data_IF_018110838334
#
_entry.id   IF_018110838334
#
_cell.length_a   1.000
_cell.length_b   1.000
_cell.length_c   1.000
_cell.angle_alpha   90.00
_cell.angle_beta   90.00
_cell.angle_gamma   90.00
#
_symmetry.space_group_name_H-M   'P 1'
#
loop_
_entity.id
_entity.type
_entity.pdbx_description
1 polymer ?
#
# COMPACT_ATOMS: atom_id res chain seq x y z
N UNK A 1 -10.60 -21.61 -1.19
CA UNK A 1 -10.43 -20.49 -1.81
C UNK A 1 -9.51 -19.10 -1.35
N UNK A 2 -8.94 -18.93 -2.59
CA UNK A 2 -7.85 -17.89 -1.89
C UNK A 2 -8.54 -16.52 -1.86
N UNK A 3 -7.36 -15.71 -1.62
CA UNK A 3 -7.64 -14.48 -1.07
C UNK A 3 -6.47 -13.14 -1.80
N UNK A 4 -7.10 -11.86 -1.80
CA UNK A 4 -5.94 -10.58 -1.63
C UNK A 4 -5.41 -10.41 -0.85
N UNK A 5 -4.03 -10.41 -1.02
CA UNK A 5 -3.37 -10.28 0.44
C UNK A 5 -2.55 -8.67 0.10
N UNK A 6 -2.39 -7.62 1.05
CA UNK A 6 -1.22 -6.10 0.83
C UNK A 6 -0.07 -6.53 1.59
N UNK A 7 0.96 -6.28 1.11
CA UNK A 7 1.95 -6.05 1.05
C UNK A 7 2.64 -4.55 1.36
N UNK A 8 1.88 -3.79 1.62
CA UNK A 8 2.01 -2.46 1.13
C UNK A 8 3.44 -2.37 3.00
N UNK A 9 2.98 -2.98 3.59
CA UNK A 9 4.21 -3.47 4.86
C UNK A 9 5.37 -3.25 4.52
N UNK A 10 5.89 -4.37 3.73
CA UNK A 10 7.02 -5.08 2.99
C UNK A 10 7.78 -4.18 2.29
N UNK A 11 7.18 -3.61 1.16
CA UNK A 11 7.91 -2.46 0.27
C UNK A 11 7.95 -1.23 0.86
N UNK A 12 7.27 -1.02 2.08
CA UNK A 12 7.63 0.49 2.58
C UNK A 12 8.89 -0.13 3.23
N UNK A 13 9.40 -1.02 4.18
CA UNK A 13 10.45 -1.46 4.97
C UNK A 13 11.23 -1.76 3.90
N UNK A 14 11.42 -1.89 2.61
CA UNK A 14 12.42 -1.93 1.52
C UNK A 14 12.83 -0.99 1.33
N UNK A 15 11.59 -0.01 1.21
CA UNK A 15 12.28 1.45 0.98
C UNK A 15 12.54 2.09 1.64
N UNK A 16 12.59 1.51 2.81
CA UNK A 16 13.00 2.78 4.38
C UNK A 16 11.86 3.77 4.49
N UNK A 17 11.04 3.73 4.02
CA UNK A 17 9.89 4.61 4.05
C UNK A 17 8.72 4.53 5.31
N UNK A 18 8.58 5.76 6.14
CA UNK A 18 7.73 5.68 6.86
C UNK A 18 6.36 5.81 6.43
N UNK A 19 5.15 5.45 7.37
CA UNK A 19 3.98 5.77 6.94
C UNK A 19 3.63 7.86 6.74
N UNK A 20 4.45 8.14 7.84
CA UNK A 20 4.20 9.82 7.83
C UNK A 20 4.47 10.05 6.15
N UNK A 21 5.91 9.85 6.51
CA UNK A 21 6.52 10.11 4.72
C UNK A 21 5.29 9.80 3.48
N UNK A 22 5.05 8.53 3.44
CA UNK A 22 3.93 8.26 2.61
C UNK A 22 3.15 8.81 2.38
N UNK A 23 2.42 8.93 3.54
CA UNK A 23 1.06 9.41 4.01
C UNK A 23 0.98 11.26 3.18
N UNK A 24 2.29 11.46 3.15
CA UNK A 24 2.34 12.85 2.88
C UNK A 24 3.01 13.16 1.18
N UNK A 25 3.67 11.95 0.77
CA UNK A 25 3.87 12.13 -0.45
C UNK A 25 2.40 12.17 -1.55
N UNK A 26 2.10 10.73 -0.82
CA UNK A 26 0.38 10.41 -1.37
C UNK A 26 -0.75 10.90 -1.33
N UNK A 27 -1.05 11.84 0.01
CA UNK A 27 -2.02 13.10 -0.23
C UNK A 27 -3.34 12.18 0.72
N UNK A 28 -2.77 10.60 1.23
CA UNK A 28 -3.83 10.17 2.22
C UNK A 28 -3.74 9.97 3.58
N UNK A 29 -4.56 10.55 4.20
CA UNK A 29 -4.38 10.43 5.57
C UNK A 29 -3.63 9.66 6.46
N UNK A 30 -2.96 9.84 7.38
CA UNK A 30 -2.10 8.23 8.03
C UNK A 30 -3.11 7.14 8.48
N UNK A 31 -4.39 7.52 8.92
CA UNK A 31 -5.41 6.59 9.29
C UNK A 31 -5.32 5.64 8.39
N UNK A 32 -6.20 5.90 7.08
CA UNK A 32 -6.28 5.78 5.64
C UNK A 32 -4.86 4.58 5.11
N UNK A 33 -4.14 4.87 5.19
CA UNK A 33 -2.35 4.88 5.10
C UNK A 33 -2.78 3.39 6.06
N UNK A 34 -3.19 3.55 7.02
CA UNK A 34 -2.55 2.24 8.06
C UNK A 34 -3.46 1.37 7.86
N UNK A 35 -4.62 1.70 7.66
CA UNK A 35 -5.47 0.83 7.00
C UNK A 35 -4.94 -0.36 5.66
N UNK A 36 -4.87 0.32 4.85
CA UNK A 36 -4.21 -0.25 3.60
C UNK A 36 -2.85 -1.06 4.26
N UNK A 37 -2.14 -0.37 5.11
CA UNK A 37 -0.75 -0.88 5.22
C UNK A 37 -0.81 -2.34 6.21
N UNK A 38 -1.93 -2.20 6.61
CA UNK A 38 -2.84 -3.50 7.71
C UNK A 38 -3.63 -4.58 7.14
N UNK A 39 -3.91 -3.94 5.41
CA UNK A 39 -4.89 -5.24 4.96
C UNK A 39 -6.09 -4.96 5.58
N UNK A 40 -6.70 -3.92 5.60
CA UNK A 40 -8.26 -4.16 7.05
C UNK A 40 -9.15 -3.47 6.19
N UNK A 41 -8.82 -3.46 4.72
CA UNK A 41 -9.48 -3.19 3.61
C UNK A 41 -10.09 -4.23 2.81
N UNK A 42 -11.32 -3.74 2.11
CA UNK A 42 -11.65 -4.68 1.07
C UNK A 42 -11.77 -3.90 -0.14
N UNK A 43 -11.32 -2.81 -0.46
CA UNK A 43 -11.32 -2.10 -2.13
C UNK A 43 -10.00 -1.04 -1.98
N UNK A 44 -9.88 -0.83 -2.76
CA UNK A 44 -8.45 0.69 -2.79
C UNK A 44 -8.58 1.32 -4.00
N UNK A 45 -8.88 2.29 -4.18
CA UNK A 45 -8.99 3.10 -5.69
C UNK A 45 -7.70 2.99 -6.37
N UNK A 46 -7.68 3.04 -7.97
CA UNK A 46 -6.98 2.89 -8.58
C UNK A 46 -5.60 4.00 -8.09
N UNK A 47 -6.57 5.37 -8.40
CA UNK A 47 -5.84 6.55 -8.03
C UNK A 47 -4.79 6.23 -6.84
N UNK A 48 -5.13 5.65 -5.57
CA UNK A 48 -4.45 5.95 -4.90
C UNK A 48 -3.47 4.86 -5.01
N UNK A 49 -4.01 3.69 -5.35
CA UNK A 49 -3.05 3.03 -5.95
C UNK A 49 -1.43 3.41 -6.74
N UNK A 50 -2.20 3.87 -7.91
CA UNK A 50 -0.79 4.51 -8.47
C UNK A 50 -0.39 5.36 -7.76
N UNK A 51 -0.55 6.17 -7.04
CA UNK A 51 0.16 7.40 -6.06
C UNK A 51 1.61 6.68 -4.92
N UNK A 52 0.64 5.12 -4.53
CA UNK A 52 1.39 4.52 -3.81
C UNK A 52 2.57 3.92 -4.59
N UNK A 53 2.44 3.61 -5.44
CA UNK A 53 3.49 2.82 -6.59
C UNK A 53 4.19 3.63 -6.95
N UNK A 54 4.37 5.17 -7.60
CA UNK A 54 4.99 6.31 -7.73
C UNK A 54 5.88 6.66 -6.25
N UNK A 55 5.10 6.71 -5.23
CA UNK A 55 5.75 7.33 -4.14
C UNK A 55 6.94 6.20 -3.48
N UNK A 56 6.22 5.19 -3.63
CA UNK A 56 7.63 3.22 -3.23
C UNK A 56 8.90 3.17 -4.68
N UNK A 57 8.08 3.48 -6.22
CA UNK A 57 8.89 3.35 -7.28
C UNK A 57 8.75 1.46 -7.11
N UNK A 58 7.50 1.18 -7.18
CA UNK A 58 7.09 -0.20 -7.15
C UNK A 58 5.68 -0.50 -8.28
N UNK A 59 5.63 -1.94 -8.76
CA UNK A 59 4.41 -2.09 -9.29
C UNK A 59 3.24 -2.37 -8.63
N UNK A 60 2.06 -2.45 -8.81
CA UNK A 60 0.85 -2.86 -7.95
C UNK A 60 1.36 -4.68 -7.71
N UNK A 61 2.01 -5.28 -8.37
CA UNK A 61 2.31 -6.85 -8.12
C UNK A 61 2.69 -6.98 -6.77
N UNK A 62 4.23 -5.93 -6.72
CA UNK A 62 4.71 -5.41 -5.24
C UNK A 62 3.67 -5.37 -3.90
N UNK A 63 2.54 -4.93 -4.17
CA UNK A 63 1.66 -4.19 -3.49
C UNK A 63 0.54 -5.83 -2.86
N UNK A 64 -0.19 -6.27 -3.91
CA UNK A 64 -1.38 -6.89 -4.18
C UNK A 64 -0.63 -8.68 -4.55
N UNK A 65 -1.67 -9.38 -4.11
CA UNK A 65 -0.57 -10.44 -3.80
C UNK A 65 -2.10 -11.85 -4.07
N UNK A 66 -2.03 -12.42 -4.78
CA UNK A 66 -3.57 -13.36 -4.70
C UNK A 66 -2.52 -14.46 -3.59
N UNK A 67 -3.42 -15.28 -2.88
CA UNK A 67 -2.98 -16.26 -2.06
C UNK A 67 -3.92 -17.31 -1.87
N UNK A 68 -3.92 -18.59 -2.25
CA UNK A 68 -4.85 -19.52 -2.30
C UNK A 68 -5.02 -19.76 -0.62
#
# INVERSE_FOLDING_TARGET
>A
MGEIVLRLDRVMADRKMSLKELSEKVGVSNVNLSKIKTGKISAIRFSTLEAICEALDCQPGDILEYVK
#
